data_IF_983692122217
#
_entry.id   IF_983692122217
#
_cell.length_a   1.000
_cell.length_b   1.000
_cell.length_c   1.000
_cell.angle_alpha   90.00
_cell.angle_beta   90.00
_cell.angle_gamma   90.00
#
_symmetry.space_group_name_H-M   'P 1'
#
loop_
_entity.id
_entity.type
_entity.pdbx_description
1 polymer ?
#
# COMPACT_ATOMS: atom_id res chain seq x y z
N UNK A 1 -2.32 -12.34 12.59
CA UNK A 1 -2.47 -11.23 13.52
C UNK A 1 -1.32 -10.92 14.55
N UNK A 2 -0.57 -9.72 14.28
CA UNK A 2 0.25 -8.63 14.91
C UNK A 2 0.52 -8.82 16.39
N UNK A 3 0.95 -9.29 17.25
CA UNK A 3 1.29 -8.55 18.52
C UNK A 3 2.93 -6.96 18.53
N UNK A 4 2.30 -6.31 18.29
CA UNK A 4 3.37 -5.29 18.62
C UNK A 4 3.07 -4.51 20.44
N UNK A 5 4.30 -4.77 20.61
CA UNK A 5 4.71 -4.56 22.12
C UNK A 5 4.37 -3.32 22.42
N UNK A 6 3.64 -2.56 23.23
CA UNK A 6 3.60 -1.43 23.57
C UNK A 6 4.66 -0.90 25.10
N UNK A 7 5.01 0.48 24.91
CA UNK A 7 5.48 0.86 25.69
C UNK A 7 4.37 1.69 26.82
N UNK A 8 4.68 1.69 28.60
CA UNK A 8 3.61 2.25 28.74
C UNK A 8 2.91 3.69 28.96
N UNK A 9 4.28 4.70 28.58
CA UNK A 9 4.47 5.78 27.94
C UNK A 9 4.10 6.31 26.68
N UNK A 10 3.76 4.83 25.79
CA UNK A 10 3.26 5.06 24.47
C UNK A 10 4.20 5.44 23.32
N UNK A 11 5.40 6.25 24.65
CA UNK A 11 6.58 6.68 23.34
C UNK A 11 7.50 5.75 22.22
N UNK A 12 7.43 4.56 22.46
CA UNK A 12 8.23 3.85 21.74
C UNK A 12 7.98 4.06 20.41
N UNK A 13 8.80 4.26 19.37
CA UNK A 13 8.59 4.41 17.81
C UNK A 13 9.36 3.23 17.16
N UNK A 14 8.46 2.25 16.56
CA UNK A 14 9.01 1.36 16.38
C UNK A 14 9.85 1.43 14.61
N UNK A 15 10.57 0.85 14.77
CA UNK A 15 11.39 1.65 13.29
C UNK A 15 11.54 0.56 12.11
N UNK A 16 10.96 -0.99 12.08
CA UNK A 16 10.25 -1.64 11.40
C UNK A 16 9.60 -1.42 10.44
N UNK A 17 7.89 -1.34 11.39
CA UNK A 17 6.69 -1.13 10.97
C UNK A 17 6.67 0.47 11.81
N UNK A 18 6.58 1.15 11.21
CA UNK A 18 6.06 2.81 11.84
C UNK A 18 5.10 2.29 12.16
N UNK A 19 4.59 3.09 13.42
CA UNK A 19 3.15 3.58 13.90
C UNK A 19 2.70 4.02 13.00
N UNK A 20 1.13 2.88 12.77
CA UNK A 20 -0.01 3.46 11.82
C UNK A 20 0.39 3.33 10.09
N UNK A 21 1.64 2.58 10.30
CA UNK A 21 2.01 1.73 9.20
C UNK A 21 0.99 0.20 8.71
N UNK A 22 0.24 0.52 7.66
CA UNK A 22 -0.86 -0.73 7.37
C UNK A 22 -0.06 -0.91 6.24
N UNK A 23 0.72 -0.57 5.59
CA UNK A 23 1.23 -0.28 3.89
C UNK A 23 2.50 -0.87 3.94
N UNK A 24 2.66 -1.91 3.37
CA UNK A 24 4.20 -2.29 2.42
C UNK A 24 4.20 -2.08 1.56
N UNK A 25 5.44 -1.24 1.28
CA UNK A 25 6.44 -0.08 0.20
C UNK A 25 6.04 -0.70 -0.91
N UNK A 26 6.47 -2.13 -1.06
CA UNK A 26 6.41 -3.16 -2.42
C UNK A 26 5.30 -3.08 -3.45
N UNK A 27 4.09 -3.21 -2.54
CA UNK A 27 2.80 -3.13 -2.86
C UNK A 27 2.07 -2.02 -4.07
N UNK A 28 3.03 -0.51 -3.90
CA UNK A 28 3.08 0.26 -4.55
C UNK A 28 3.16 0.65 -5.63
N UNK A 29 4.83 -0.05 -5.58
CA UNK A 29 5.37 0.08 -6.89
C UNK A 29 4.77 -1.16 -7.75
N UNK A 30 4.34 -2.42 -7.56
CA UNK A 30 3.60 -3.06 -8.67
C UNK A 30 2.34 -2.53 -9.06
N UNK A 31 1.43 -1.83 -8.05
CA UNK A 31 0.35 -0.91 -8.46
C UNK A 31 0.54 0.01 -9.67
N UNK A 32 1.36 0.69 -9.26
CA UNK A 32 2.44 1.70 -10.40
C UNK A 32 2.76 1.01 -11.78
N UNK A 33 3.59 -0.14 -11.38
CA UNK A 33 4.00 -0.89 -12.64
C UNK A 33 2.53 -1.58 -13.41
N UNK A 34 1.79 -1.40 -12.74
CA UNK A 34 0.76 -2.19 -13.58
C UNK A 34 -0.49 -1.25 -13.99
N UNK A 35 -0.58 -0.16 -13.30
CA UNK A 35 -1.07 1.23 -14.01
C UNK A 35 -0.69 1.70 -15.00
N UNK A 36 0.70 1.74 -14.76
CA UNK A 36 1.56 2.54 -16.42
C UNK A 36 1.82 1.59 -17.38
N UNK A 37 1.24 -0.17 -17.11
CA UNK A 37 1.19 -0.81 -18.21
C UNK A 37 -0.71 -0.72 -19.19
N UNK A 38 -1.09 0.08 -18.54
CA UNK A 38 -2.69 0.48 -18.98
C UNK A 38 -3.53 -0.48 -18.22
N UNK A 39 -3.31 -1.59 -17.49
CA UNK A 39 -4.35 -2.36 -16.74
C UNK A 39 -5.65 -1.14 -15.90
N UNK A 40 -6.77 -1.64 -15.64
CA UNK A 40 -7.87 -0.83 -15.43
C UNK A 40 -7.94 -0.85 -13.88
N UNK A 41 -7.97 -0.28 -12.82
CA UNK A 41 -8.23 -0.34 -11.69
C UNK A 41 -8.93 -1.51 -11.18
N UNK A 42 -9.89 -2.27 -12.13
CA UNK A 42 -10.77 -3.88 -11.61
C UNK A 42 -9.39 -4.87 -11.88
N UNK A 43 -8.93 -4.84 -13.61
CA UNK A 43 -7.76 -6.06 -13.76
C UNK A 43 -6.14 -5.56 -12.33
N UNK A 44 -6.16 -4.73 -11.70
CA UNK A 44 -5.54 -4.59 -10.83
C UNK A 44 -5.67 -5.11 -10.17
N UNK A 45 -7.18 -4.85 -9.20
CA UNK A 45 -7.63 -5.62 -8.27
C UNK A 45 -7.21 -7.19 -7.90
N UNK A 46 -7.70 -7.74 -8.78
CA UNK A 46 -8.32 -8.91 -9.50
C UNK A 46 -6.67 -9.67 -9.02
N UNK A 47 -5.74 -9.25 -9.96
CA UNK A 47 -3.89 -9.59 -10.10
C UNK A 47 -3.74 -9.63 -8.67
N UNK A 48 -3.63 -8.38 -8.01
CA UNK A 48 -3.48 -8.64 -6.69
C UNK A 48 -3.96 -9.70 -5.84
N UNK A 49 -4.77 -9.79 -5.80
CA UNK A 49 -6.04 -11.21 -5.41
C UNK A 49 -5.23 -12.32 -5.68
N UNK A 50 -4.53 -12.31 -6.78
CA UNK A 50 -4.33 -14.10 -7.34
C UNK A 50 -3.15 -14.37 -7.26
N UNK A 51 -2.03 -13.26 -7.02
CA UNK A 51 -0.75 -13.56 -6.78
C UNK A 51 -0.20 -13.47 -5.21
N UNK A 52 -1.11 -12.21 -4.42
CA UNK A 52 -0.63 -11.91 -3.01
C UNK A 52 -1.59 -12.33 -2.10
N UNK A 53 -2.75 -12.85 -2.58
CA UNK A 53 -4.02 -13.56 -1.67
C UNK A 53 -4.70 -12.17 -1.03
N UNK A 54 -3.82 -10.70 -1.66
CA UNK A 54 -4.27 -9.54 -0.69
C UNK A 54 -5.75 -9.01 -1.08
N UNK A 55 -6.76 -8.82 -0.16
CA UNK A 55 -7.89 -8.25 -0.68
C UNK A 55 -7.59 -6.58 -0.75
N UNK A 56 -6.84 -6.26 -2.21
CA UNK A 56 -6.25 -4.48 -2.42
C UNK A 56 -8.09 -3.74 -2.81
N UNK A 57 -8.64 -2.89 -2.09
CA UNK A 57 -9.93 -2.13 -2.27
C UNK A 57 -9.28 -1.65 -3.43
N UNK A 58 -10.43 -1.04 -5.13
CA UNK A 58 -10.35 -0.15 -5.84
C UNK A 58 -9.86 1.26 -5.36
N UNK A 59 -10.23 1.85 -4.36
CA UNK A 59 -10.11 3.09 -3.93
C UNK A 59 -8.78 2.98 -2.87
N UNK A 60 -8.23 1.87 -2.81
CA UNK A 60 -6.65 1.91 -2.05
C UNK A 60 -5.88 2.25 -3.64
N UNK A 61 -6.04 1.69 -4.32
CA UNK A 61 -5.57 1.95 -5.61
C UNK A 61 -5.60 3.05 -6.33
N UNK A 62 -6.68 3.59 -6.26
CA UNK A 62 -7.21 4.95 -7.02
C UNK A 62 -6.24 5.89 -5.42
N UNK A 63 -6.27 6.26 -4.36
CA UNK A 63 -5.40 7.03 -3.92
C UNK A 63 -3.43 6.60 -4.23
N UNK A 64 -3.30 5.34 -4.30
CA UNK A 64 -2.29 5.33 -4.11
C UNK A 64 -1.52 6.35 -6.06
N UNK A 65 -2.62 5.79 -6.65
CA UNK A 65 -1.88 6.05 -8.26
C UNK A 65 -1.94 7.82 -8.08
N UNK A 66 -2.91 8.33 -7.31
CA UNK A 66 -3.24 9.87 -7.04
C UNK A 66 -2.09 10.83 -6.85
N UNK A 67 -1.59 9.98 -5.25
CA UNK A 67 -0.11 10.42 -4.55
C UNK A 67 1.30 10.54 -5.41
N UNK A 68 1.14 9.35 -6.12
CA UNK A 68 2.26 9.71 -7.21
C UNK A 68 1.91 10.86 -8.28
N UNK A 69 1.33 10.98 -8.59
CA UNK A 69 0.67 11.97 -9.78
C UNK A 69 1.20 13.27 -9.59
N UNK A 70 1.17 13.25 -7.80
CA UNK A 70 0.86 14.77 -7.47
C UNK A 70 2.83 14.81 -6.92
N UNK A 71 3.59 13.71 -6.71
CA UNK A 71 5.12 13.62 -6.84
C UNK A 71 5.76 14.26 -7.97
N UNK A 72 5.33 13.23 -9.29
CA UNK A 72 5.65 13.81 -10.54
C UNK A 72 5.70 15.02 -11.05
N UNK A 73 4.24 16.07 -10.94
CA UNK A 73 4.00 17.23 -11.36
C UNK A 73 4.74 18.50 -10.17
N UNK A 74 5.47 18.02 -8.80
CA UNK A 74 5.81 18.67 -8.13
C UNK A 74 7.42 19.04 -8.51
#
# INVERSE_FOLDING_TARGET
ELEIPRDRNGSFDPQFVKKRQNRLTGLNDQILSLYTKGMTTRDIESHLQEIYGSDVSRILISKVTDSILEEVTA
#
